data_IF_595779430995
#
_entry.id   IF_595779430995
#
_cell.length_a   1.000
_cell.length_b   1.000
_cell.length_c   1.000
_cell.angle_alpha   90.00
_cell.angle_beta   90.00
_cell.angle_gamma   90.00
#
_symmetry.space_group_name_H-M   'P 1'
#
loop_
_entity.id
_entity.type
_entity.pdbx_description
1 polymer ?
#
# COMPACT_ATOMS: atom_id res chain seq x y z
N UNK A 1 -2.65 -15.96 -40.12
CA UNK A 1 -1.33 -16.88 -39.79
C UNK A 1 -0.42 -16.42 -38.89
N UNK A 2 -0.28 -17.37 -37.87
CA UNK A 2 -1.38 -18.03 -36.74
C UNK A 2 -1.96 -17.16 -36.04
N UNK A 3 -2.61 -17.48 -35.02
CA UNK A 3 -3.78 -16.77 -33.89
C UNK A 3 -2.63 -16.08 -33.22
N UNK A 4 -2.41 -14.81 -32.33
CA UNK A 4 -1.78 -13.85 -31.55
C UNK A 4 -2.85 -14.70 -30.00
N UNK A 5 -2.77 -15.79 -29.79
CA UNK A 5 -3.91 -16.23 -29.08
C UNK A 5 -2.44 -16.84 -27.38
N UNK A 6 -2.22 -15.35 -27.27
CA UNK A 6 -1.29 -15.56 -25.92
C UNK A 6 -1.63 -16.26 -24.76
N UNK A 7 -3.27 -16.06 -24.67
CA UNK A 7 -4.27 -16.62 -23.61
C UNK A 7 -3.79 -18.53 -23.35
N UNK A 8 -3.54 -18.99 -24.49
CA UNK A 8 -3.04 -20.61 -24.06
C UNK A 8 -1.83 -20.78 -23.90
N UNK A 9 -0.92 -20.03 -23.26
CA UNK A 9 0.17 -20.23 -22.85
C UNK A 9 0.32 -21.63 -21.27
N UNK A 10 0.68 -22.95 -21.70
CA UNK A 10 0.58 -23.63 -20.40
C UNK A 10 1.74 -22.62 -18.60
N UNK A 11 1.79 -23.06 -17.62
CA UNK A 11 2.64 -22.27 -16.72
C UNK A 11 3.87 -22.93 -16.80
N UNK A 12 4.34 -24.32 -17.55
CA UNK A 12 5.53 -24.33 -17.99
C UNK A 12 6.18 -23.53 -18.37
N UNK A 13 5.46 -23.16 -19.75
CA UNK A 13 5.63 -22.10 -21.43
C UNK A 13 6.04 -20.50 -20.43
N UNK A 14 5.39 -20.49 -19.49
CA UNK A 14 5.40 -18.74 -18.83
C UNK A 14 6.42 -19.04 -18.08
N UNK A 15 6.99 -20.16 -17.63
CA UNK A 15 8.06 -20.35 -16.64
C UNK A 15 9.02 -20.30 -16.88
N UNK A 16 8.75 -21.19 -18.52
CA UNK A 16 10.30 -20.51 -19.08
C UNK A 16 10.56 -19.13 -19.55
N UNK A 17 9.52 -18.59 -20.26
CA UNK A 17 9.38 -17.23 -20.46
C UNK A 17 10.08 -16.52 -19.55
N UNK A 18 9.80 -16.24 -18.14
CA UNK A 18 10.49 -15.92 -17.16
C UNK A 18 11.86 -15.99 -16.68
N UNK A 19 12.07 -17.34 -16.90
CA UNK A 19 13.72 -17.76 -16.69
C UNK A 19 14.21 -16.97 -17.43
N UNK A 20 14.06 -17.07 -18.98
CA UNK A 20 15.36 -16.56 -19.85
C UNK A 20 15.26 -15.66 -19.96
N UNK A 21 13.87 -14.70 -19.18
CA UNK A 21 13.94 -13.30 -19.43
C UNK A 21 14.90 -12.85 -17.78
N UNK A 22 14.91 -13.37 -16.95
CA UNK A 22 15.84 -13.25 -15.55
C UNK A 22 17.00 -13.34 -16.47
N UNK A 23 17.72 -14.76 -16.99
CA UNK A 23 18.84 -15.05 -17.22
C UNK A 23 19.60 -13.70 -17.99
N UNK A 24 18.84 -13.31 -19.29
CA UNK A 24 18.62 -12.37 -20.04
C UNK A 24 20.06 -12.97 -21.20
N UNK A 25 20.17 -14.04 -20.89
CA UNK A 25 21.22 -15.03 -22.43
C UNK A 25 20.74 -16.35 -22.65
N UNK A 26 21.35 -17.06 -23.23
CA UNK A 26 21.22 -18.56 -24.15
C UNK A 26 21.33 -18.73 -22.71
N UNK A 27 20.15 -19.66 -22.33
CA UNK A 27 20.57 -20.87 -21.62
C UNK A 27 20.38 -22.79 -21.61
N UNK A 28 21.13 -23.23 -21.52
CA UNK A 28 20.53 -25.00 -22.09
C UNK A 28 19.16 -25.19 -20.85
N UNK A 29 18.90 -26.67 -21.43
CA UNK A 29 18.06 -27.60 -20.78
C UNK A 29 18.17 -27.83 -19.30
N UNK A 30 19.46 -28.19 -18.61
CA UNK A 30 20.00 -29.08 -17.84
C UNK A 30 20.26 -27.86 -16.93
N UNK A 31 20.28 -26.43 -17.29
CA UNK A 31 20.55 -25.34 -16.42
C UNK A 31 19.24 -25.05 -16.00
N UNK A 32 18.32 -24.82 -17.01
CA UNK A 32 16.60 -24.40 -16.78
C UNK A 32 15.89 -25.65 -15.62
N UNK A 33 16.10 -27.18 -15.96
CA UNK A 33 15.87 -28.11 -14.44
C UNK A 33 16.27 -27.69 -13.27
N UNK A 34 17.59 -27.56 -13.65
CA UNK A 34 18.37 -27.74 -12.36
C UNK A 34 18.33 -26.15 -11.23
N UNK A 35 17.83 -25.36 -12.08
CA UNK A 35 17.81 -23.81 -11.27
C UNK A 35 16.27 -23.30 -11.49
N UNK A 36 15.58 -23.75 -12.07
CA UNK A 36 14.33 -23.35 -12.39
C UNK A 36 13.15 -24.54 -12.50
N UNK A 37 13.76 -25.99 -12.25
CA UNK A 37 12.83 -26.68 -12.43
C UNK A 37 12.34 -27.05 -13.80
N UNK A 38 12.70 -26.71 -14.47
CA UNK A 38 11.55 -26.34 -15.90
C UNK A 38 12.32 -27.10 -17.20
N UNK A 39 11.49 -28.27 -17.48
CA UNK A 39 11.74 -29.18 -18.60
C UNK A 39 11.07 -28.47 -20.05
N UNK A 40 12.43 -27.66 -21.07
CA UNK A 40 11.54 -26.69 -22.14
C UNK A 40 11.74 -27.64 -23.16
N UNK A 41 11.00 -28.84 -23.39
CA UNK A 41 11.46 -30.03 -24.37
C UNK A 41 9.92 -30.25 -25.05
N UNK A 42 10.11 -31.00 -26.41
CA UNK A 42 8.65 -31.25 -26.77
C UNK A 42 7.91 -30.39 -27.08
N UNK A 43 6.73 -30.66 -26.80
CA UNK A 43 5.81 -29.54 -26.96
C UNK A 43 5.60 -28.09 -26.73
N UNK A 44 6.17 -28.34 -25.51
CA UNK A 44 6.42 -27.04 -24.81
C UNK A 44 7.39 -25.73 -25.62
N UNK A 45 8.55 -26.60 -25.95
CA UNK A 45 9.59 -25.86 -27.09
C UNK A 45 9.14 -25.54 -28.29
N UNK A 46 8.22 -26.34 -28.75
CA UNK A 46 7.83 -26.55 -30.25
C UNK A 46 6.51 -25.21 -30.04
N UNK A 47 5.96 -25.34 -28.84
CA UNK A 47 4.95 -23.94 -29.20
C UNK A 47 5.65 -22.87 -29.15
N UNK A 48 6.60 -22.38 -28.52
CA UNK A 48 7.25 -21.36 -27.75
C UNK A 48 8.10 -20.63 -29.37
N UNK A 49 8.75 -21.70 -29.98
CA UNK A 49 8.95 -21.69 -31.46
C UNK A 49 8.34 -20.85 -32.63
N UNK A 50 7.50 -22.17 -32.38
CA UNK A 50 6.01 -21.17 -33.55
C UNK A 50 5.44 -20.33 -33.06
N UNK A 51 5.63 -19.42 -31.83
CA UNK A 51 4.62 -18.57 -31.34
C UNK A 51 6.13 -17.63 -31.83
N UNK A 52 7.28 -17.54 -32.04
CA UNK A 52 8.57 -16.59 -32.44
C UNK A 52 8.46 -15.89 -30.97
N UNK A 53 8.85 -16.55 -30.14
CA UNK A 53 9.10 -16.06 -27.97
C UNK A 53 10.72 -16.65 -27.81
N UNK A 54 10.74 -18.33 -28.46
CA UNK A 54 12.17 -18.44 -28.38
C UNK A 54 12.58 -19.01 -29.34
N UNK A 55 13.83 -19.16 -29.40
CA UNK A 55 14.93 -19.40 -30.60
C UNK A 55 15.81 -20.64 -29.19
N UNK A 56 15.48 -21.86 -30.16
CA UNK A 56 16.53 -22.80 -29.62
C UNK A 56 17.91 -22.87 -30.91
N UNK A 57 19.39 -23.09 -30.13
CA UNK A 57 20.17 -23.74 -30.61
C UNK A 57 20.26 -25.13 -30.22
N UNK A 58 20.49 -26.11 -31.37
CA UNK A 58 20.47 -27.39 -31.58
C UNK A 58 21.46 -27.72 -32.07
N UNK A 59 22.43 -27.26 -32.01
CA UNK A 59 24.09 -27.33 -32.07
C UNK A 59 24.85 -28.81 -31.65
N UNK A 60 24.22 -28.71 -30.26
CA UNK A 60 25.03 -29.77 -29.37
C UNK A 60 23.69 -30.22 -28.43
N UNK A 61 23.93 -31.44 -27.77
CA UNK A 61 23.15 -31.29 -26.51
C UNK A 61 23.82 -30.98 -25.38
N UNK A 62 23.01 -30.04 -24.07
CA UNK A 62 21.83 -30.31 -24.25
C UNK A 62 21.51 -28.92 -25.04
N UNK A 63 20.26 -29.03 -25.78
CA UNK A 63 19.55 -28.02 -26.20
C UNK A 63 19.53 -26.44 -25.33
N UNK A 64 19.83 -25.56 -26.65
CA UNK A 64 19.76 -24.42 -25.30
C UNK A 64 18.57 -22.89 -26.34
N UNK A 65 18.28 -22.09 -25.46
CA UNK A 65 17.20 -21.55 -25.64
C UNK A 65 17.48 -20.01 -25.58
N UNK A 66 17.12 -19.33 -25.85
CA UNK A 66 16.95 -17.60 -25.90
C UNK A 66 15.56 -17.20 -25.93
N UNK A 67 15.07 -16.05 -25.61
CA UNK A 67 14.29 -15.44 -25.76
C UNK A 67 14.31 -14.55 -27.70
N UNK A 68 13.78 -14.37 -28.12
CA UNK A 68 13.55 -13.73 -29.18
C UNK A 68 12.75 -11.71 -28.98
N UNK A 69 12.64 -10.73 -29.29
CA UNK A 69 12.51 -9.59 -28.98
C UNK A 69 11.45 -9.42 -28.65
N UNK A 70 10.16 -10.28 -29.64
CA UNK A 70 9.11 -10.65 -29.51
C UNK A 70 8.96 -11.43 -27.75
N UNK A 71 9.50 -12.39 -28.15
CA UNK A 71 9.76 -13.07 -26.67
C UNK A 71 9.63 -11.92 -25.44
N UNK A 72 10.89 -11.21 -25.34
CA UNK A 72 11.55 -10.28 -24.38
C UNK A 72 9.65 -9.32 -24.14
N UNK A 73 8.93 -8.85 -25.04
CA UNK A 73 8.20 -8.05 -24.84
C UNK A 73 6.87 -8.69 -24.06
N UNK A 74 6.71 -10.14 -24.62
CA UNK A 74 5.42 -11.06 -23.99
C UNK A 74 6.21 -11.72 -22.57
N UNK A 75 7.26 -12.07 -22.50
CA UNK A 75 7.44 -12.19 -21.04
C UNK A 75 7.37 -10.65 -19.67
N UNK A 76 7.97 -9.57 -20.54
CA UNK A 76 7.63 -8.35 -19.43
C UNK A 76 6.51 -8.73 -19.04
N UNK A 77 5.40 -8.55 -20.92
CA UNK A 77 4.08 -8.60 -19.96
C UNK A 77 3.52 -9.14 -19.05
N UNK A 78 3.81 -10.55 -19.18
CA UNK A 78 3.71 -11.91 -18.00
C UNK A 78 4.47 -11.69 -16.98
N UNK A 79 5.76 -10.55 -16.84
CA UNK A 79 6.36 -10.11 -15.76
C UNK A 79 5.66 -8.85 -14.90
N UNK A 80 4.97 -8.09 -15.61
CA UNK A 80 3.90 -7.52 -15.00
C UNK A 80 3.09 -8.07 -14.11
N UNK A 81 3.01 -7.85 -13.31
CA UNK A 81 2.39 -8.34 -12.09
C UNK A 81 1.30 -9.11 -12.40
N UNK A 82 0.72 -10.35 -12.87
CA UNK A 82 -0.75 -11.04 -12.80
C UNK A 82 -1.23 -10.66 -11.52
N UNK A 83 -2.53 -10.45 -11.48
CA UNK A 83 -3.26 -9.89 -10.24
C UNK A 83 -2.80 -11.34 -9.30
N UNK A 84 -1.94 -11.63 -7.85
CA UNK A 84 -1.97 -12.88 -7.71
C UNK A 84 -2.90 -13.54 -7.31
N UNK A 85 -2.87 -14.82 -7.94
CA UNK A 85 -3.47 -16.04 -7.89
C UNK A 85 -2.62 -16.55 -6.49
N UNK A 86 -3.92 -16.02 -5.82
CA UNK A 86 -4.08 -16.23 -3.97
C UNK A 86 -2.93 -17.09 -3.35
N UNK A 87 -1.78 -16.43 -3.46
CA UNK A 87 -0.78 -17.10 -2.85
C UNK A 87 -1.34 -16.99 -1.20
N UNK A 88 -1.63 -17.74 -0.42
CA UNK A 88 -1.52 -17.62 1.03
C UNK A 88 -0.65 -16.69 1.47
N UNK A 89 -1.28 -15.40 1.62
CA UNK A 89 -0.50 -14.23 2.10
C UNK A 89 0.38 -14.78 3.18
N UNK A 90 1.70 -13.92 3.31
CA UNK A 90 2.29 -14.12 4.96
C UNK A 90 1.54 -13.57 5.60
N UNK A 91 0.49 -13.97 5.94
CA UNK A 91 -1.04 -13.12 6.83
C UNK A 91 0.02 -13.17 8.11
N UNK A 92 0.37 -11.90 8.70
CA UNK A 92 0.44 -12.03 10.33
C UNK A 92 -0.16 -13.48 10.67
N UNK A 93 0.16 -14.16 11.59
CA UNK A 93 -0.89 -15.26 12.23
C UNK A 93 -2.10 -13.84 13.27
N UNK A 94 -3.13 -13.66 11.84
CA UNK A 94 -4.41 -13.01 12.69
C UNK A 94 -4.58 -14.03 13.46
N UNK A 95 -5.18 -14.28 14.70
CA UNK A 95 -5.93 -15.21 15.31
C UNK A 95 -7.45 -16.03 14.80
N UNK A 96 -7.15 -17.14 13.75
CA UNK A 96 -8.25 -17.02 12.80
C UNK A 96 -9.31 -17.82 12.82
N UNK A 97 -9.89 -17.28 14.37
CA UNK A 97 -10.92 -17.53 14.52
C UNK A 97 -12.14 -15.75 14.94
N UNK A 98 -12.16 -15.65 14.15
CA UNK A 98 -12.92 -14.52 14.08
C UNK A 98 -14.24 -14.81 14.76
N UNK A 99 -14.45 -13.81 15.90
CA UNK A 99 -15.55 -14.04 16.93
C UNK A 99 -16.25 -13.83 16.61
N UNK A 100 -17.57 -14.70 16.78
CA UNK A 100 -18.92 -13.91 16.10
C UNK A 100 -19.56 -12.89 16.46
N UNK A 101 -19.20 -11.69 15.68
CA UNK A 101 -19.72 -10.78 15.72
C UNK A 101 -21.65 -9.80 15.53
N UNK A 102 -22.17 -9.33 16.32
CA UNK A 102 -23.37 -9.10 15.89
C UNK A 102 -23.23 -8.04 15.33
N UNK A 103 -24.23 -7.72 14.18
CA UNK A 103 -24.64 -6.43 13.14
C UNK A 103 -24.18 -5.18 13.65
N UNK A 104 -24.51 -4.84 15.06
CA UNK A 104 -24.08 -3.67 15.54
C UNK A 104 -22.52 -3.60 16.44
N UNK A 105 -22.09 -4.54 16.36
CA UNK A 105 -20.67 -4.86 16.80
C UNK A 105 -19.73 -4.47 15.45
N UNK A 106 -20.41 -4.57 14.88
CA UNK A 106 -19.90 -4.47 13.49
C UNK A 106 -19.46 -3.22 13.32
N UNK A 107 -20.79 -2.40 13.02
CA UNK A 107 -21.62 -1.43 12.57
C UNK A 107 -20.17 -0.32 13.56
N UNK A 108 -20.40 -0.69 15.22
CA UNK A 108 -19.78 0.67 15.89
C UNK A 108 -18.21 0.04 15.94
N UNK A 109 -17.22 -0.66 15.45
CA UNK A 109 -15.63 -1.03 14.93
C UNK A 109 -15.74 -0.24 13.67
N UNK A 110 -16.91 -0.64 12.53
CA UNK A 110 -16.20 0.51 11.52
C UNK A 110 -16.07 2.07 11.75
N UNK A 111 -17.51 2.10 12.60
CA UNK A 111 -17.00 3.41 12.96
C UNK A 111 -16.43 4.28 14.49
N UNK A 112 -15.58 3.62 14.80
CA UNK A 112 -14.83 3.89 15.63
C UNK A 112 -13.59 4.17 14.86
N UNK A 113 -13.18 2.65 13.71
CA UNK A 113 -12.30 2.99 12.71
C UNK A 113 -12.07 4.19 11.53
N UNK A 114 -13.34 4.43 11.46
CA UNK A 114 -13.49 5.44 10.64
C UNK A 114 -13.35 7.05 10.91
N UNK A 115 -13.53 6.97 12.24
CA UNK A 115 -13.14 8.40 12.96
C UNK A 115 -11.58 8.63 13.85
N UNK A 116 -11.08 7.08 13.95
CA UNK A 116 -9.96 7.05 14.26
C UNK A 116 -9.42 7.85 15.73
N UNK A 117 -10.41 7.97 16.36
CA UNK A 117 -10.36 8.81 17.85
C UNK A 117 -11.35 8.23 18.51
N UNK A 118 -11.56 8.60 20.06
CA UNK A 118 -12.29 8.59 20.79
C UNK A 118 -13.46 8.70 20.46
N UNK A 119 -14.99 8.21 21.01
CA UNK A 119 -15.94 8.60 20.33
C UNK A 119 -17.00 8.51 21.93
N UNK A 120 -17.50 9.59 22.30
CA UNK A 120 -18.24 9.14 23.54
C UNK A 120 -20.08 8.34 22.83
N UNK A 121 -20.72 8.17 23.86
CA UNK A 121 -22.42 7.37 23.52
C UNK A 121 -22.80 8.54 22.73
N UNK A 122 -22.61 9.86 22.98
CA UNK A 122 -23.55 10.50 21.94
C UNK A 122 -23.24 10.59 20.68
N UNK A 123 -21.83 10.64 20.49
CA UNK A 123 -21.54 10.54 18.90
C UNK A 123 -21.71 9.85 18.24
N UNK A 124 -21.45 8.48 18.66
CA UNK A 124 -21.72 7.02 18.33
C UNK A 124 -22.91 6.84 18.08
N UNK A 125 -24.29 7.67 18.86
CA UNK A 125 -26.02 7.48 18.40
C UNK A 125 -25.88 8.45 17.38
N UNK A 126 -25.24 9.37 17.30
CA UNK A 126 -25.00 10.16 15.66
C UNK A 126 -24.08 9.36 14.75
N UNK A 127 -23.28 8.98 14.86
CA UNK A 127 -23.06 8.32 13.53
C UNK A 127 -23.32 6.74 13.14
N UNK A 128 -23.75 5.95 14.21
CA UNK A 128 -23.71 4.80 14.13
C UNK A 128 -25.79 4.49 14.31
N UNK A 129 -26.00 5.22 14.64
CA UNK A 129 -27.73 5.12 15.34
C UNK A 129 -27.79 4.98 16.50
N UNK A 130 -27.15 4.01 17.09
CA UNK A 130 -26.86 3.54 18.63
C UNK A 130 -25.93 3.99 19.60
N UNK A 131 -26.25 3.86 20.47
CA UNK A 131 -24.69 3.99 21.59
C UNK A 131 -24.32 2.53 21.93
N UNK A 132 -23.07 2.41 22.14
CA UNK A 132 -22.31 1.13 22.74
C UNK A 132 -22.30 1.14 24.27
N UNK A 133 -23.34 0.69 24.55
CA UNK A 133 -23.83 0.09 25.80
C UNK A 133 -24.38 -1.17 25.98
N UNK A 134 -24.51 -1.93 27.33
CA UNK A 134 -24.64 -3.13 27.38
C UNK A 134 -23.73 -4.13 27.28
N UNK A 135 -24.66 -5.36 27.10
CA UNK A 135 -24.11 -6.25 26.62
C UNK A 135 -22.73 -6.28 25.29
N UNK A 136 -23.00 -5.27 24.27
CA UNK A 136 -22.81 -5.05 22.94
C UNK A 136 -20.77 -4.45 23.73
N UNK A 137 -21.57 -3.65 24.48
CA UNK A 137 -19.57 -2.74 25.17
C UNK A 137 -19.16 -4.31 25.87
N UNK A 138 -19.64 -4.78 26.68
CA UNK A 138 -19.14 -6.08 27.59
C UNK A 138 -18.12 -6.90 26.70
N UNK A 139 -18.87 -7.32 25.69
CA UNK A 139 -18.52 -8.29 24.88
C UNK A 139 -17.34 -7.78 24.10
N UNK A 140 -16.87 -6.53 23.31
CA UNK A 140 -16.36 -5.94 22.53
C UNK A 140 -14.98 -5.83 23.42
N UNK A 141 -15.22 -5.24 24.92
CA UNK A 141 -13.97 -4.97 25.70
C UNK A 141 -13.84 -6.51 26.46
N UNK A 142 -14.58 -6.54 27.18
CA UNK A 142 -13.97 -7.52 28.18
C UNK A 142 -13.84 -9.06 27.74
N UNK A 143 -14.70 -9.41 26.70
CA UNK A 143 -14.41 -10.84 26.22
C UNK A 143 -13.44 -10.87 25.48
N UNK A 144 -13.42 -9.64 24.47
CA UNK A 144 -12.79 -9.78 23.10
C UNK A 144 -11.79 -8.91 23.05
N UNK A 145 -11.46 -8.07 24.07
CA UNK A 145 -10.56 -6.74 24.03
C UNK A 145 -10.15 -5.75 22.78
N UNK A 146 -11.18 -5.70 22.06
CA UNK A 146 -11.32 -5.09 20.33
C UNK A 146 -11.62 -3.47 20.79
N UNK A 147 -12.12 -2.92 21.76
CA UNK A 147 -12.47 -1.63 22.31
C UNK A 147 -12.13 -1.17 23.52
N UNK A 148 -11.53 -0.62 23.46
CA UNK A 148 -11.17 -0.12 25.35
C UNK A 148 -12.47 1.54 25.77
N UNK A 149 -13.06 0.94 27.10
CA UNK A 149 -13.96 2.29 27.24
C UNK A 149 -13.60 3.26 28.43
N UNK A 150 -13.64 4.39 28.77
CA UNK A 150 -13.06 5.39 29.41
C UNK A 150 -14.55 5.58 29.92
N UNK A 151 -14.61 4.96 31.61
CA UNK A 151 -15.76 5.56 32.62
C UNK A 151 -15.41 7.07 33.54
N UNK A 152 -13.70 7.10 33.22
CA UNK A 152 -13.81 8.55 34.26
C UNK A 152 -15.12 9.98 34.28
N UNK A 153 -15.43 10.01 32.90
CA UNK A 153 -16.83 10.96 32.65
C UNK A 153 -17.76 10.54 31.37
N UNK A 154 -18.70 10.54 32.48
CA UNK A 154 -20.82 10.56 31.46
C UNK A 154 -21.06 11.54 30.46
N UNK A 155 -21.50 11.68 29.22
CA UNK A 155 -21.36 9.58 28.92
C UNK A 155 -20.05 9.20 28.39
N UNK A 156 -20.09 7.74 28.65
CA UNK A 156 -18.70 6.93 28.27
C UNK A 156 -18.06 7.10 26.66
N UNK A 157 -16.78 7.05 26.91
CA UNK A 157 -16.23 7.16 25.55
C UNK A 157 -15.64 5.84 25.17
N UNK A 158 -15.35 5.63 24.06
CA UNK A 158 -14.91 4.74 23.06
C UNK A 158 -13.78 4.78 21.98
N UNK A 159 -12.78 4.01 22.21
CA UNK A 159 -11.61 3.51 21.72
C UNK A 159 -11.53 2.35 20.74
N UNK A 160 -10.89 2.23 19.76
CA UNK A 160 -9.96 0.74 19.02
C UNK A 160 -8.95 0.44 20.01
N UNK A 161 -8.82 -0.42 20.46
CA UNK A 161 -7.60 -0.89 21.29
C UNK A 161 -6.35 -1.57 19.82
N UNK A 162 -5.37 -2.01 20.18
CA UNK A 162 -4.51 -2.35 19.09
C UNK A 162 -5.01 -3.69 18.35
N UNK A 163 -5.97 -4.50 18.93
CA UNK A 163 -6.10 -5.73 19.12
C UNK A 163 -7.23 -5.33 18.36
N UNK A 164 -8.16 -4.50 18.40
CA UNK A 164 -9.38 -3.97 17.83
C UNK A 164 -8.96 -3.28 16.63
N UNK A 165 -8.09 -2.72 15.84
CA UNK A 165 -7.62 -2.46 15.07
C UNK A 165 -7.09 -3.44 14.23
N UNK A 166 -6.17 -4.50 14.75
CA UNK A 166 -5.74 -5.40 13.99
C UNK A 166 -7.18 -6.34 13.42
N UNK A 167 -8.07 -6.50 14.49
CA UNK A 167 -9.60 -7.30 14.26
C UNK A 167 -10.23 -6.41 13.22
N UNK A 168 -10.59 -5.38 13.36
CA UNK A 168 -11.73 -4.02 11.52
C UNK A 168 -10.60 -4.62 10.87
N UNK A 169 -9.40 -4.20 10.16
CA UNK A 169 -8.63 -4.86 9.14
C UNK A 169 -8.80 -6.17 8.95
N UNK A 170 -8.83 -7.09 9.55
CA UNK A 170 -9.34 -8.38 9.43
C UNK A 170 -10.44 -8.62 8.36
N UNK A 171 -11.79 -7.86 8.54
CA UNK A 171 -13.10 -7.67 8.13
C UNK A 171 -12.74 -7.02 6.77
N UNK A 172 -11.94 -6.59 6.43
CA UNK A 172 -11.79 -5.82 5.01
C UNK A 172 -11.02 -7.01 4.12
N UNK A 173 -10.82 -8.28 4.65
CA UNK A 173 -9.79 -9.03 4.15
C UNK A 173 -11.13 -10.37 3.67
N UNK A 174 -11.95 -10.33 4.13
CA UNK A 174 -12.84 -11.39 3.99
C UNK A 174 -14.24 -10.72 2.96
N UNK A 175 -14.20 -12.32 2.40
CA UNK A 175 -15.73 -12.04 2.07
C UNK A 175 -16.86 -12.47 2.55
N UNK A 176 -17.63 -11.70 2.17
CA UNK A 176 -18.68 -11.63 3.40
C UNK A 176 -19.43 -12.91 3.41
N UNK A 177 -19.36 -12.91 5.04
CA UNK A 177 -20.49 -14.24 5.61
C UNK A 177 -21.58 -14.29 4.59
N UNK A 178 -21.86 -15.45 4.06
CA UNK A 178 -23.13 -16.39 3.68
C UNK A 178 -23.87 -15.75 4.57
N UNK A 179 -24.14 -15.71 5.50
CA UNK A 179 -25.04 -15.65 6.36
C UNK A 179 -25.51 -13.99 6.54
N UNK A 180 -24.66 -13.27 6.72
CA UNK A 180 -24.82 -11.53 6.66
C UNK A 180 -25.89 -11.08 6.29
N UNK A 181 -26.90 -10.46 6.62
CA UNK A 181 -28.04 -9.80 5.81
C UNK A 181 -27.47 -8.42 5.16
N UNK A 182 -28.92 -8.35 3.89
CA UNK A 182 -27.68 -7.69 2.49
C UNK A 182 -26.93 -6.44 3.09
N UNK A 183 -27.39 -5.13 3.92
CA UNK A 183 -26.32 -4.56 4.29
C UNK A 183 -25.08 -4.61 5.25
N UNK A 184 -25.36 -5.03 5.73
CA UNK A 184 -23.53 -5.76 6.39
C UNK A 184 -22.32 -6.66 4.87
N UNK A 185 -23.25 -6.99 3.92
CA UNK A 185 -22.39 -7.57 3.49
C UNK A 185 -21.80 -6.82 2.28
N UNK A 186 -22.96 -5.88 1.61
CA UNK A 186 -22.38 -4.49 0.94
C UNK A 186 -21.32 -3.45 1.66
N UNK A 187 -21.47 -3.07 3.29
CA UNK A 187 -20.69 -2.47 3.74
C UNK A 187 -18.82 -3.51 3.85
N UNK A 188 -19.31 -4.62 4.07
CA UNK A 188 -18.40 -5.36 3.94
C UNK A 188 -17.58 -5.43 2.76
N UNK A 189 -18.56 -5.82 1.78
CA UNK A 189 -17.97 -5.89 -0.04
C UNK A 189 -17.27 -4.57 -0.39
N UNK A 190 -17.66 -3.23 0.52
CA UNK A 190 -17.15 -1.72 -0.49
C UNK A 190 -15.64 -2.08 0.68
N UNK A 191 -15.74 -1.82 2.01
CA UNK A 191 -14.51 -2.44 2.48
C UNK A 191 -13.22 -3.00 2.24
N UNK A 192 -13.60 -4.26 1.73
CA UNK A 192 -12.60 -4.88 0.79
C UNK A 192 -12.52 -4.48 -0.34
N UNK A 193 -13.18 -3.93 -1.31
CA UNK A 193 -12.86 -3.22 -2.28
C UNK A 193 -11.96 -2.16 -1.74
N UNK A 194 -12.03 -1.03 -0.77
CA UNK A 194 -11.10 -0.40 -0.65
C UNK A 194 -9.25 -0.36 -0.19
N UNK A 195 -9.83 -1.38 0.22
CA UNK A 195 -8.26 -2.44 0.89
C UNK A 195 -7.53 -2.95 -0.33
N UNK A 196 -8.16 -3.37 -0.57
CA UNK A 196 -7.41 -3.54 -2.23
C UNK A 196 -7.26 -2.72 -3.35
N UNK A 197 -7.35 -1.53 -3.45
CA UNK A 197 -7.44 -0.11 -4.33
C UNK A 197 -6.08 0.61 -3.89
N UNK A 198 -6.32 0.61 -2.14
CA UNK A 198 -5.13 0.81 -1.18
C UNK A 198 -3.98 0.35 -1.18
N UNK A 199 -3.89 -1.34 -1.32
CA UNK A 199 -2.95 -2.11 -1.60
C UNK A 199 -2.66 -1.89 -3.00
N UNK A 200 -3.44 -1.65 -4.13
CA UNK A 200 -2.59 -0.94 -5.17
C UNK A 200 -2.01 0.22 -5.49
N UNK A 201 -2.91 1.22 -4.36
CA UNK A 201 -1.65 2.43 -4.72
C UNK A 201 -0.39 2.12 -4.28
N UNK A 202 0.03 1.78 -3.01
CA UNK A 202 0.70 1.56 -2.45
C UNK A 202 1.80 0.55 -3.18
N UNK A 203 1.47 -0.48 -4.10
CA UNK A 203 2.64 -1.07 -4.88
C UNK A 203 2.72 -0.52 -6.10
N UNK A 204 1.86 0.93 -7.11
CA UNK A 204 1.81 1.05 -8.04
C UNK A 204 2.81 2.32 -7.67
N UNK A 205 2.10 2.89 -6.62
CA UNK A 205 2.44 4.43 -6.40
C UNK A 205 3.76 4.47 -5.33
N UNK A 206 4.32 3.62 -4.44
CA UNK A 206 4.98 4.03 -3.60
C UNK A 206 4.20 4.49 -1.78
N UNK A 207 3.41 4.60 -1.85
CA UNK A 207 2.33 5.19 -1.30
C UNK A 207 1.80 4.57 0.13
N UNK A 208 2.47 4.48 0.93
CA UNK A 208 2.53 3.86 2.23
C UNK A 208 1.47 4.23 3.16
N UNK A 209 -0.14 4.18 3.01
CA UNK A 209 -1.37 5.13 3.73
C UNK A 209 -1.46 3.42 4.43
N UNK A 210 -1.84 3.92 5.94
CA UNK A 210 -2.84 3.03 6.93
C UNK A 210 -4.10 2.95 6.53
N UNK A 211 -4.86 2.61 7.09
CA UNK A 211 -6.68 2.41 6.99
C UNK A 211 -6.93 3.69 7.91
N UNK A 212 -5.90 3.49 9.27
CA UNK A 212 -6.30 4.98 10.05
C UNK A 212 -5.99 6.07 9.34
N UNK A 213 -4.75 6.50 8.95
CA UNK A 213 -4.64 7.49 7.87
C UNK A 213 -5.68 7.49 6.61
N UNK A 214 -6.13 6.71 5.81
CA UNK A 214 -7.03 6.82 5.14
C UNK A 214 -8.20 7.41 5.69
N UNK A 215 -9.06 7.05 7.05
CA UNK A 215 -10.05 7.48 7.18
C UNK A 215 -9.82 8.57 8.39
N UNK A 216 -8.60 8.99 8.45
CA UNK A 216 -8.75 9.88 9.65
C UNK A 216 -9.45 11.35 9.18
N UNK A 217 -10.30 11.31 9.75
CA UNK A 217 -11.03 12.90 9.07
C UNK A 217 -9.94 13.75 9.22
N UNK A 218 -9.41 14.35 8.27
CA UNK A 218 -8.96 15.84 7.92
C UNK A 218 -9.16 16.56 8.90
N UNK A 219 -8.43 17.58 9.75
CA UNK A 219 -9.55 18.57 10.46
C UNK A 219 -9.88 19.67 8.92
N UNK A 220 -10.79 19.96 9.47
CA UNK A 220 -11.91 21.07 8.44
C UNK A 220 -10.63 22.28 8.94
N UNK A 221 -10.23 22.72 7.44
CA UNK A 221 -9.24 23.82 7.40
C UNK A 221 -9.84 24.88 8.57
N UNK A 222 -9.37 24.81 9.27
CA UNK A 222 -9.42 26.67 10.24
C UNK A 222 -9.69 27.63 9.19
N UNK A 223 -10.78 28.35 9.01
CA UNK A 223 -11.11 28.91 8.30
C UNK A 223 -10.37 30.77 8.24
N UNK A 224 -9.10 30.35 8.57
CA UNK A 224 -7.61 31.31 8.25
C UNK A 224 -6.81 31.25 7.26
N UNK A 225 -6.62 30.07 6.81
CA UNK A 225 -5.41 29.68 6.05
C UNK A 225 -4.99 30.02 4.44
N UNK A 226 -5.98 30.13 4.20
CA UNK A 226 -6.36 30.06 2.47
C UNK A 226 -4.59 30.83 1.64
N UNK A 227 -4.54 32.33 2.17
CA UNK A 227 -3.99 33.17 1.96
C UNK A 227 -2.31 32.75 2.44
N UNK A 228 -1.88 32.37 3.72
CA UNK A 228 -0.69 31.83 4.56
C UNK A 228 -0.27 30.88 4.04
N UNK A 229 -1.05 29.24 3.83
CA UNK A 229 -0.44 27.95 2.91
C UNK A 229 0.18 28.72 1.31
N UNK A 230 -0.37 29.10 0.82
CA UNK A 230 0.36 29.29 -0.61
C UNK A 230 1.52 30.60 -0.37
N UNK A 231 1.66 31.39 0.52
CA UNK A 231 3.21 32.08 1.23
C UNK A 231 4.00 31.27 0.90
N UNK A 232 3.54 30.10 2.51
CA UNK A 232 4.45 29.26 2.57
C UNK A 232 5.11 28.05 2.11
N UNK A 233 3.67 27.86 0.93
CA UNK A 233 4.29 26.78 -0.53
C UNK A 233 5.45 27.26 -1.17
N UNK A 234 5.15 28.67 -1.16
CA UNK A 234 5.92 29.46 -2.41
C UNK A 234 7.43 29.77 -1.74
N UNK A 235 7.16 30.07 -0.77
CA UNK A 235 8.78 30.14 0.39
C UNK A 235 9.43 28.83 0.28
N UNK A 236 8.63 27.21 0.48
CA UNK A 236 9.18 26.40 0.21
C UNK A 236 10.16 25.98 -0.78
N UNK A 237 9.17 26.27 -2.16
CA UNK A 237 9.75 26.00 -3.39
C UNK A 237 10.89 27.36 -3.23
N UNK A 238 10.86 28.58 -3.07
CA UNK A 238 12.39 28.85 -2.99
C UNK A 238 12.98 28.58 -2.58
N UNK A 239 13.10 28.17 -1.14
CA UNK A 239 14.09 27.77 -0.44
C UNK A 239 15.07 26.22 -1.51
N UNK A 240 13.82 25.00 -1.40
CA UNK A 240 14.42 23.64 -2.21
C UNK A 240 15.36 24.57 -3.59
N UNK A 241 14.67 25.65 -4.88
CA UNK A 241 15.10 26.28 -5.22
C UNK A 241 17.10 26.60 -5.35
N UNK A 242 16.92 26.78 -4.14
CA UNK A 242 18.20 27.08 -3.99
C UNK A 242 19.25 26.20 -3.26
N UNK A 243 18.59 25.03 -2.99
CA UNK A 243 19.66 24.20 -2.23
C UNK A 243 19.74 22.81 -3.68
N UNK A 244 18.92 22.62 -4.64
CA UNK A 244 18.91 22.21 -5.76
C UNK A 244 19.65 22.50 -6.35
N UNK A 245 20.49 22.52 -7.00
CA UNK A 245 21.23 22.59 -8.13
C UNK A 245 20.43 22.18 -9.48
N UNK A 246 19.84 21.40 -9.72
CA UNK A 246 18.98 21.15 -10.99
C UNK A 246 17.67 20.82 -10.33
N UNK A 247 16.36 20.79 -11.21
CA UNK A 247 14.97 20.29 -10.67
C UNK A 247 15.39 18.52 -10.59
N UNK A 248 14.63 17.93 -9.71
CA UNK A 248 14.51 16.61 -8.77
C UNK A 248 15.53 16.17 -8.29
N UNK A 249 16.41 17.04 -7.65
CA UNK A 249 17.93 16.68 -7.06
C UNK A 249 17.24 16.25 -5.73
N UNK A 250 17.40 15.70 -4.64
CA UNK A 250 17.25 15.29 -3.69
C UNK A 250 18.12 16.39 -2.46
N UNK A 251 17.06 17.41 -2.05
CA UNK A 251 17.74 17.95 -0.56
C UNK A 251 17.14 17.41 0.79
N UNK A 252 17.69 17.38 2.16
CA UNK A 252 17.64 17.08 3.02
C UNK A 252 16.22 18.40 3.83
N UNK A 253 15.36 17.62 4.59
CA UNK A 253 14.71 18.71 5.38
C UNK A 253 15.69 19.34 6.35
N UNK A 254 16.27 18.30 6.76
CA UNK A 254 17.23 19.85 7.91
C UNK A 254 17.81 21.10 6.98
N UNK A 255 18.09 20.75 5.96
CA UNK A 255 18.69 21.96 5.36
C UNK A 255 17.87 22.52 4.71
N UNK A 256 16.84 22.49 4.22
CA UNK A 256 15.73 23.14 3.96
C UNK A 256 14.87 23.88 4.98
N UNK A 257 14.97 23.06 6.37
CA UNK A 257 14.13 23.96 7.33
C UNK A 257 15.22 25.43 8.04
N UNK A 258 16.55 24.80 7.89
CA UNK A 258 17.78 25.61 8.15
C UNK A 258 17.48 27.09 7.07
N UNK A 259 17.07 26.94 5.74
CA UNK A 259 16.50 28.44 4.76
C UNK A 259 15.27 28.77 5.49
N UNK A 260 14.38 28.48 6.27
CA UNK A 260 13.26 28.73 6.41
C UNK A 260 12.87 29.56 8.19
N UNK A 261 13.79 29.97 8.90
CA UNK A 261 13.76 30.82 10.03
C UNK A 261 12.76 31.45 10.05
N UNK A 262 11.46 32.14 9.74
CA UNK A 262 10.54 32.81 9.76
C UNK A 262 8.87 31.86 9.39
N UNK A 263 9.45 30.10 9.66
CA UNK A 263 7.93 29.78 8.98
C UNK A 263 7.91 28.39 10.43
N UNK A 264 7.04 28.36 10.98
CA UNK A 264 6.63 27.65 12.04
C UNK A 264 6.86 26.31 11.27
N UNK A 265 7.13 25.06 12.55
CA UNK A 265 7.89 23.43 11.97
C UNK A 265 6.25 23.20 11.32
N UNK A 266 4.85 24.06 11.99
CA UNK A 266 3.51 22.65 11.62
C UNK A 266 3.27 23.74 10.29
N UNK A 267 3.88 24.79 9.74
CA UNK A 267 3.67 25.62 8.56
C UNK A 267 4.49 25.70 7.70
N UNK A 268 5.84 24.92 7.59
CA UNK A 268 6.63 24.21 6.88
C UNK A 268 5.91 22.59 6.66
N UNK A 269 5.18 21.98 7.43
CA UNK A 269 5.05 20.46 7.62
C UNK A 269 3.70 20.35 6.92
N UNK A 270 3.04 21.63 7.09
CA UNK A 270 1.49 21.94 6.49
C UNK A 270 1.90 22.17 4.62
N UNK A 271 2.93 22.61 4.20
CA UNK A 271 3.54 22.98 2.95
C UNK A 271 4.02 21.75 2.32
N UNK A 272 4.92 21.21 3.09
CA UNK A 272 5.15 19.61 2.41
C UNK A 272 4.18 18.91 1.89
N UNK A 273 3.30 18.93 3.12
CA UNK A 273 2.21 17.83 2.98
C UNK A 273 1.40 18.39 1.44
N UNK A 274 1.15 19.70 1.30
CA UNK A 274 0.16 20.33 0.07
C UNK A 274 1.01 20.15 -0.94
N UNK A 275 2.48 19.57 -1.23
CA UNK A 275 3.21 19.70 -2.16
C UNK A 275 3.12 18.20 -2.60
N UNK A 276 2.69 17.15 -1.97
CA UNK A 276 3.20 15.97 -2.33
C UNK A 276 1.84 15.70 -3.13
N UNK A 277 0.53 16.80 -3.22
CA UNK A 277 -0.75 16.67 -4.18
C UNK A 277 -0.02 16.87 -5.35
N UNK A 278 1.19 17.60 -5.54
CA UNK A 278 1.69 18.03 -7.00
C UNK A 278 2.63 17.22 -7.88
N UNK A 279 2.10 17.11 -8.93
CA UNK A 279 2.75 16.40 -9.58
C UNK A 279 4.81 16.45 -9.77
N UNK A 280 5.26 15.76 -9.86
CA UNK A 280 6.38 15.78 -9.83
C UNK A 280 7.54 15.97 -8.46
N UNK A 281 6.42 16.39 -7.21
CA UNK A 281 6.82 15.66 -5.98
C UNK A 281 7.05 14.64 -4.97
N UNK A 282 8.20 14.64 -4.53
CA UNK A 282 8.22 13.34 -3.74
C UNK A 282 8.54 13.76 -2.54
N UNK A 283 8.60 13.45 -1.39
CA UNK A 283 9.22 13.15 -0.22
C UNK A 283 9.69 11.35 0.18
N UNK A 284 11.03 11.44 0.69
CA UNK A 284 11.04 10.16 1.09
C UNK A 284 12.18 9.87 2.54
N UNK A 285 11.60 8.60 3.02
CA UNK A 285 13.46 8.15 3.88
C UNK A 285 14.52 8.28 3.00
N UNK A 286 15.57 8.55 3.92
CA UNK A 286 16.83 8.30 3.09
C UNK A 286 16.75 6.99 3.50
N UNK A 287 17.62 6.09 2.37
CA UNK A 287 18.15 4.77 1.97
C UNK A 287 19.20 4.14 3.30
N UNK A 288 19.98 4.95 3.62
CA UNK A 288 21.00 4.93 4.47
C UNK A 288 20.97 5.46 6.19
N UNK A 289 19.32 5.06 6.79
CA UNK A 289 19.58 5.53 8.42
C UNK A 289 20.55 5.65 9.10
N UNK A 290 21.84 4.88 9.10
CA UNK A 290 22.71 4.83 9.75
C UNK A 290 23.40 6.39 9.46
N UNK A 291 23.33 6.90 8.87
CA UNK A 291 24.25 7.88 8.12
C UNK A 291 23.27 9.15 8.90
N UNK A 292 22.08 8.91 9.28
CA UNK A 292 21.27 10.39 9.24
C UNK A 292 21.87 10.55 10.65
N UNK A 293 22.34 11.92 11.19
CA UNK A 293 22.49 12.90 12.23
C UNK A 293 20.96 13.05 13.41
N UNK A 294 21.51 13.33 14.03
CA UNK A 294 20.06 14.01 15.57
C UNK A 294 19.61 14.96 14.66
N UNK A 295 20.16 15.92 13.75
CA UNK A 295 19.83 16.90 13.08
C UNK A 295 18.75 16.54 12.28
N UNK A 296 18.88 14.91 11.20
CA UNK A 296 18.06 14.85 9.95
C UNK A 296 17.04 14.05 11.15
N UNK A 297 16.82 13.50 11.30
CA UNK A 297 16.17 12.50 12.78
C UNK A 297 15.23 14.06 13.07
N UNK A 298 15.33 15.13 13.90
CA UNK A 298 14.24 15.72 14.25
C UNK A 298 13.69 16.64 13.14
N UNK A 299 14.50 16.93 11.93
CA UNK A 299 13.70 17.82 10.93
C UNK A 299 12.56 16.43 9.88
N UNK A 300 12.65 15.33 10.42
CA UNK A 300 11.91 14.74 9.49
C UNK A 300 10.53 14.84 9.68
N UNK A 301 9.70 14.56 8.85
CA UNK A 301 8.35 14.62 8.50
C UNK A 301 7.49 12.81 8.16
N UNK A 302 6.74 13.45 9.46
CA UNK A 302 6.08 11.90 9.54
C UNK A 302 4.94 11.61 8.43
N UNK A 303 5.25 10.58 7.53
CA UNK A 303 4.39 10.37 6.88
C UNK A 303 3.76 8.67 6.39
N UNK A 304 2.84 8.14 6.25
CA UNK A 304 2.35 7.07 6.49
C UNK A 304 2.90 6.47 8.16
N UNK A 305 3.36 7.07 9.01
CA UNK A 305 3.76 6.18 10.15
C UNK A 305 5.30 6.12 10.09
N UNK A 306 5.94 6.71 8.70
CA UNK A 306 7.58 6.75 8.71
C UNK A 306 8.36 8.25 8.78
N UNK A 307 9.36 8.25 8.98
CA UNK A 307 9.72 9.63 8.79
C UNK A 307 10.84 9.36 7.93
N UNK A 308 10.03 10.74 6.90
CA UNK A 308 10.86 11.07 5.76
C UNK A 308 11.64 12.36 6.13
N UNK A 309 13.00 12.05 4.71
CA UNK A 309 14.44 12.87 5.57
C UNK A 309 14.62 13.89 4.51
N UNK A 310 14.20 13.76 3.16
CA UNK A 310 14.21 14.06 1.85
C UNK A 310 13.08 14.73 0.77
N UNK A 311 13.62 15.71 0.56
CA UNK A 311 12.52 16.14 -0.59
C UNK A 311 12.97 16.48 -1.97
N UNK A 312 12.19 16.32 -3.17
CA UNK A 312 12.97 16.38 -4.55
C UNK A 312 11.34 17.07 -5.25
N UNK A 313 11.52 18.23 -5.85
CA UNK A 313 10.61 18.91 -6.81
C UNK A 313 11.41 18.43 -8.19
N UNK A 314 10.43 17.68 -8.98
CA UNK A 314 11.00 17.89 -10.65
C UNK A 314 10.21 18.90 -11.32
N UNK A 315 10.66 18.98 -12.77
CA UNK A 315 9.98 20.40 -13.24
C UNK A 315 8.00 19.71 -13.43
N UNK A 316 7.21 20.60 -13.36
CA UNK A 316 5.43 19.97 -13.85
C UNK A 316 5.91 19.86 -14.97
#
# INVERSE_FOLDING_TARGET
MPSDDLSALTPTQIKALKALLTEGREVDNKELESRFGISLTGANSRKLEELGLVEATRSSRPFSHKLTSKGQAVALQLNDPEPPRASKPDVPKYDSAIPKLSPNQILVLVVLMSEARELNNNELKELAGFPLSGTDNKKLEQTLGLVETDRSHAPYSHQLTDKGWSQVRSLHLMEPPKESRSATRTLLTLLGNINRSLGQLQTTHGVKLSHGEFFRRQPAPAEGGAAEVVDAESVVRKAYALLAGQPGEWVGLADLRDQLPGLSRADVDGALLALLDQDGVRIIPVANTKALTARDRAAAIDIGGEANHVLSIGHP
#
